data_IF_987824028221
#
_entry.id   IF_987824028221
#
_cell.length_a   1.000
_cell.length_b   1.000
_cell.length_c   1.000
_cell.angle_alpha   90.00
_cell.angle_beta   90.00
_cell.angle_gamma   90.00
#
_symmetry.space_group_name_H-M   'P 1'
#
loop_
_entity.id
_entity.type
_entity.pdbx_description
1 polymer ?
#
# COMPACT_ATOMS: atom_id res chain seq x y z
N UNK A 1 0.58 -28.86 27.53
CA UNK A 1 1.14 -28.27 26.35
C UNK A 1 -0.17 -27.05 26.15
N UNK A 2 0.00 -25.98 26.76
CA UNK A 2 -0.46 -25.10 26.65
C UNK A 2 -0.57 -24.26 25.19
N UNK A 3 -1.79 -24.19 24.70
CA UNK A 3 -1.15 -23.45 23.78
C UNK A 3 -1.20 -22.10 23.87
N UNK A 4 -0.94 -21.43 23.33
CA UNK A 4 -0.38 -19.84 23.32
C UNK A 4 -1.71 -19.29 22.60
N UNK A 5 -2.69 -18.30 23.54
CA UNK A 5 -3.37 -17.85 22.30
C UNK A 5 -2.81 -16.97 21.21
N UNK A 6 -3.67 -17.31 19.75
CA UNK A 6 -3.38 -16.78 19.07
C UNK A 6 -3.65 -15.41 18.49
N UNK A 7 -2.12 -14.53 18.66
CA UNK A 7 -2.58 -13.35 18.40
C UNK A 7 -2.87 -12.56 17.33
N UNK A 8 -3.93 -11.87 17.47
CA UNK A 8 -4.36 -11.20 15.74
C UNK A 8 -3.69 -10.01 15.69
N UNK A 9 -3.12 -10.17 14.52
CA UNK A 9 -3.19 -8.62 14.31
C UNK A 9 -3.48 -8.06 14.77
N UNK A 10 -3.36 -6.43 15.47
CA UNK A 10 -4.16 -5.19 15.62
C UNK A 10 -3.88 -4.04 14.89
N UNK A 11 -2.44 -4.36 14.45
CA UNK A 11 -2.17 -3.31 13.25
C UNK A 11 -0.93 -3.52 12.36
N UNK A 12 -1.22 -3.01 11.74
CA UNK A 12 -0.11 -3.26 10.08
C UNK A 12 1.34 -3.08 10.83
N UNK A 13 1.59 -2.62 11.59
CA UNK A 13 3.07 -2.86 12.22
C UNK A 13 3.56 -4.07 12.99
N UNK A 14 2.44 -5.10 13.08
CA UNK A 14 2.58 -5.99 13.17
C UNK A 14 3.01 -6.96 12.16
N UNK A 15 2.97 -6.55 11.06
CA UNK A 15 3.65 -7.54 9.52
C UNK A 15 4.90 -6.97 9.43
N UNK A 16 5.47 -7.85 9.25
CA UNK A 16 6.82 -8.04 8.02
C UNK A 16 6.33 -8.76 6.76
N UNK A 17 6.98 -7.79 5.64
CA UNK A 17 7.04 -8.21 4.40
C UNK A 17 8.29 -8.07 3.70
N UNK A 18 8.42 -8.27 2.52
CA UNK A 18 9.50 -8.42 1.75
C UNK A 18 9.79 -7.00 0.93
N UNK A 19 10.91 -6.40 0.99
CA UNK A 19 11.46 -5.56 -0.03
C UNK A 19 11.87 -5.75 -1.45
N UNK A 20 11.78 -5.40 -2.24
CA UNK A 20 11.77 -5.32 -3.90
C UNK A 20 13.30 -6.67 -4.43
N UNK A 21 14.15 -6.46 -2.98
CA UNK A 21 15.44 -7.03 -3.32
C UNK A 21 15.52 -8.62 -2.38
N UNK A 22 14.04 -8.81 -1.58
CA UNK A 22 13.55 -10.36 -1.10
C UNK A 22 14.13 -10.02 0.77
N UNK A 23 14.73 -8.53 1.06
CA UNK A 23 15.12 -8.66 2.51
C UNK A 23 13.41 -8.37 3.28
N UNK A 24 13.92 -8.98 4.63
CA UNK A 24 12.74 -8.70 5.26
C UNK A 24 12.69 -7.10 6.05
N UNK A 25 11.37 -7.07 6.18
CA UNK A 25 11.09 -5.47 6.52
C UNK A 25 10.18 -5.35 7.49
N UNK A 26 10.32 -5.23 8.31
CA UNK A 26 9.10 -4.63 9.88
C UNK A 26 8.41 -3.31 9.37
N UNK A 27 7.20 -3.48 9.25
CA UNK A 27 6.55 -2.17 9.29
C UNK A 27 6.01 -1.59 10.33
N UNK A 28 6.95 -2.02 11.49
CA UNK A 28 7.02 -1.20 13.10
C UNK A 28 7.55 -0.25 12.68
N UNK A 29 8.77 0.20 11.64
CA UNK A 29 9.41 1.22 11.34
C UNK A 29 8.75 2.06 11.12
N UNK A 30 7.64 2.11 10.87
CA UNK A 30 6.62 3.37 10.52
C UNK A 30 5.84 3.49 11.19
N UNK A 31 5.95 3.38 12.68
CA UNK A 31 4.99 3.81 13.86
C UNK A 31 5.11 5.27 13.63
N UNK A 32 4.19 5.73 14.37
CA UNK A 32 3.81 7.17 14.71
C UNK A 32 3.56 8.06 13.02
N UNK A 33 3.51 7.37 11.74
CA UNK A 33 3.46 8.09 10.41
C UNK A 33 2.42 7.71 9.84
N UNK A 34 1.56 8.48 8.80
CA UNK A 34 0.58 8.30 8.11
C UNK A 34 1.06 7.69 6.75
N UNK A 35 0.51 6.07 6.59
CA UNK A 35 0.52 5.33 5.55
C UNK A 35 -0.05 5.25 4.76
N UNK A 36 0.13 5.61 3.39
CA UNK A 36 -0.88 5.07 2.33
C UNK A 36 -0.28 3.63 1.41
N UNK A 37 -0.38 2.54 1.67
CA UNK A 37 -0.69 1.52 1.29
C UNK A 37 -1.45 1.60 0.06
N UNK A 38 -0.54 0.90 -1.15
CA UNK A 38 -1.67 0.85 -2.67
C UNK A 38 -1.06 -1.03 -3.49
N UNK A 39 -2.07 -1.40 -3.75
CA UNK A 39 -1.11 -2.20 -4.83
C UNK A 39 -1.18 -1.34 -6.78
N UNK A 40 0.11 -1.58 -6.89
CA UNK A 40 0.36 -1.07 -8.39
C UNK A 40 1.05 -2.15 -9.45
N UNK A 41 0.92 -1.47 -10.45
CA UNK A 41 0.97 -2.37 -11.60
C UNK A 41 1.57 -1.25 -12.47
N UNK A 42 3.01 -1.87 -13.51
CA UNK A 42 3.48 -0.59 -14.64
C UNK A 42 2.86 -0.41 -15.82
N UNK A 43 2.42 -1.76 -16.36
CA UNK A 43 1.42 -1.74 -17.59
C UNK A 43 -0.12 -1.16 -17.69
N UNK A 44 -0.67 -1.19 -16.63
CA UNK A 44 -2.29 -0.06 -15.96
C UNK A 44 -2.61 0.76 -16.85
N UNK A 45 -3.62 1.04 -17.37
CA UNK A 45 -4.13 2.47 -17.85
C UNK A 45 -3.82 3.36 -17.38
N UNK A 46 -3.98 2.99 -15.87
CA UNK A 46 -4.21 4.14 -14.64
C UNK A 46 -2.69 4.06 -14.22
N UNK A 47 -1.26 3.77 -14.38
CA UNK A 47 -0.38 3.74 -13.78
C UNK A 47 0.30 5.13 -14.09
N UNK A 48 0.50 5.60 -15.06
CA UNK A 48 1.18 7.52 -15.32
C UNK A 48 -0.26 8.02 -14.24
N UNK A 49 -0.97 8.55 -13.81
CA UNK A 49 -1.74 9.13 -13.57
C UNK A 49 -1.60 9.18 -11.80
N UNK A 50 -1.53 7.72 -11.22
CA UNK A 50 -1.85 7.42 -10.00
C UNK A 50 -0.02 7.95 -9.57
N UNK A 51 1.41 7.01 -10.12
CA UNK A 51 2.53 7.40 -9.44
C UNK A 51 2.65 8.78 -9.97
N UNK A 52 2.30 9.85 -11.00
CA UNK A 52 2.51 11.02 -10.42
C UNK A 52 1.79 11.81 -9.38
N UNK A 53 1.25 11.29 -9.57
CA UNK A 53 -0.33 11.82 -8.14
C UNK A 53 0.41 10.90 -6.60
N UNK A 54 0.41 10.37 -6.30
CA UNK A 54 1.67 9.93 -5.21
C UNK A 54 3.32 9.98 -5.05
N UNK A 55 3.10 10.82 -6.07
CA UNK A 55 4.78 11.13 -5.74
C UNK A 55 4.48 12.56 -5.38
N UNK A 56 3.49 13.31 -5.93
CA UNK A 56 3.25 14.79 -5.59
C UNK A 56 2.70 14.55 -4.08
N UNK A 57 2.18 13.98 -3.87
CA UNK A 57 1.44 14.17 -2.05
C UNK A 57 2.57 12.94 -1.28
N UNK A 58 3.67 12.42 -1.82
CA UNK A 58 4.55 11.84 -0.82
C UNK A 58 5.88 12.55 -0.94
N UNK A 59 5.96 13.78 -1.82
CA UNK A 59 7.17 15.14 -2.02
C UNK A 59 6.64 16.04 -1.10
N UNK A 60 4.89 16.56 -0.94
CA UNK A 60 4.21 17.72 0.06
C UNK A 60 4.43 16.95 1.68
N UNK A 61 4.48 16.27 1.85
CA UNK A 61 4.45 15.17 3.28
C UNK A 61 4.93 14.42 3.77
N UNK A 62 6.50 13.95 2.82
CA UNK A 62 7.31 12.92 3.25
C UNK A 62 7.81 13.42 4.97
N UNK A 63 7.88 14.86 5.05
CA UNK A 63 8.92 15.87 5.91
C UNK A 63 7.85 15.77 7.30
N UNK A 64 6.26 15.97 6.60
CA UNK A 64 5.47 15.65 7.61
C UNK A 64 5.17 14.12 8.35
N UNK A 65 5.46 13.61 7.83
CA UNK A 65 5.58 12.26 8.49
C UNK A 65 4.58 11.24 7.66
N UNK A 66 3.97 11.63 6.48
CA UNK A 66 3.57 10.80 5.29
C UNK A 66 4.19 9.80 4.58
N UNK A 67 3.90 8.29 4.67
CA UNK A 67 4.78 7.18 4.01
C UNK A 67 3.88 6.51 3.12
N UNK A 68 4.40 6.40 1.94
CA UNK A 68 3.52 5.59 0.78
C UNK A 68 4.31 4.34 1.13
N UNK A 69 3.73 3.17 0.84
CA UNK A 69 4.19 1.64 0.75
C UNK A 69 3.71 1.18 -0.50
N UNK A 70 4.28 1.20 -1.74
CA UNK A 70 3.61 0.50 -3.35
C UNK A 70 3.73 -0.91 -3.09
N UNK A 71 2.67 -2.15 -3.08
CA UNK A 71 2.98 -3.69 -3.75
C UNK A 71 2.85 -3.97 -4.67
N UNK A 72 3.79 -4.27 -6.17
CA UNK A 72 3.16 -4.63 -7.16
C UNK A 72 2.73 -6.12 -6.60
N UNK A 73 1.73 -5.90 -8.16
CA UNK A 73 0.50 -7.15 -8.26
C UNK A 73 0.23 -7.39 -9.37
N UNK A 74 0.47 -8.69 -9.87
CA UNK A 74 0.14 -9.27 -11.18
C UNK A 74 -1.26 -9.77 -11.31
N UNK A 75 -2.27 -9.84 -10.33
CA UNK A 75 -3.43 -10.47 -10.07
C UNK A 75 -4.65 -10.10 -11.44
N UNK A 76 -4.33 -8.79 -12.11
CA UNK A 76 -5.64 -7.95 -12.56
C UNK A 76 -4.63 -7.48 -14.09
N UNK A 77 -5.54 -8.15 -14.48
CA UNK A 77 -4.94 -8.38 -16.65
C UNK A 77 -3.71 -8.43 -16.66
N UNK A 78 -3.23 -9.14 -16.06
CA UNK A 78 -1.22 -9.33 -16.04
C UNK A 78 -0.56 -8.08 -16.37
N UNK A 79 -1.25 -7.39 -15.79
CA UNK A 79 -0.42 -5.93 -15.59
C UNK A 79 0.87 -5.46 -15.14
N UNK A 80 1.40 -6.29 -14.15
CA UNK A 80 2.93 -6.55 -13.61
C UNK A 80 3.36 -7.82 -14.08
N UNK A 81 3.77 -8.02 -14.98
CA UNK A 81 4.60 -9.54 -15.41
C UNK A 81 5.91 -9.35 -15.38
N UNK A 82 6.62 -8.46 -14.86
CA UNK A 82 7.62 -8.33 -14.69
C UNK A 82 8.40 -8.48 -13.55
N UNK A 83 9.47 -9.09 -13.19
CA UNK A 83 10.13 -9.42 -11.41
C UNK A 83 10.53 -8.08 -11.32
N UNK A 84 10.84 -8.06 -9.82
CA UNK A 84 10.98 -6.97 -8.85
C UNK A 84 12.07 -5.98 -9.26
N UNK A 85 13.10 -6.47 -9.78
CA UNK A 85 14.13 -5.71 -10.55
C UNK A 85 13.93 -4.62 -11.49
N UNK A 86 12.82 -5.31 -12.83
CA UNK A 86 12.37 -4.86 -13.95
C UNK A 86 11.39 -3.79 -13.24
N UNK A 87 10.83 -4.13 -11.91
CA UNK A 87 9.77 -3.16 -11.65
C UNK A 87 10.28 -1.78 -10.74
N UNK A 88 11.30 -1.94 -10.05
CA UNK A 88 11.77 -1.21 -9.54
C UNK A 88 12.47 -0.31 -10.21
N UNK A 89 13.37 -0.55 -11.65
CA UNK A 89 13.47 -0.17 -12.83
C UNK A 89 12.62 1.19 -13.59
N UNK A 90 11.88 0.12 -13.47
CA UNK A 90 10.15 1.02 -14.16
C UNK A 90 10.07 2.40 -13.41
N UNK A 91 9.87 1.93 -11.99
CA UNK A 91 9.11 3.41 -11.24
C UNK A 91 10.15 4.28 -10.74
N UNK A 92 11.77 3.84 -10.87
CA UNK A 92 12.69 4.59 -10.66
C UNK A 92 13.02 5.70 -11.85
N UNK A 93 13.18 5.03 -13.51
CA UNK A 93 13.49 5.53 -14.13
C UNK A 93 12.50 6.82 -14.73
N UNK A 94 11.05 5.86 -15.17
CA UNK A 94 10.00 6.42 -15.60
C UNK A 94 9.23 7.44 -14.44
N UNK A 95 9.01 7.56 -13.11
CA UNK A 95 8.44 8.36 -12.15
C UNK A 95 9.18 9.13 -11.49
N UNK A 96 10.64 8.49 -10.83
CA UNK A 96 11.72 8.67 -10.40
C UNK A 96 10.96 8.76 -8.22
N UNK A 97 9.94 7.91 -8.16
CA UNK A 97 9.68 7.40 -7.02
C UNK A 97 10.46 7.39 -5.99
N UNK A 98 10.46 8.47 -5.00
CA UNK A 98 11.21 8.16 -3.57
C UNK A 98 10.37 7.66 -2.61
N UNK A 99 9.23 6.88 -2.66
CA UNK A 99 8.70 5.99 -1.64
C UNK A 99 9.12 4.56 -1.79
N UNK A 100 8.43 3.84 -0.92
CA UNK A 100 8.94 2.14 -1.07
C UNK A 100 8.24 1.56 -2.03
N UNK A 101 9.21 0.69 -2.57
CA UNK A 101 8.58 -0.30 -3.40
C UNK A 101 8.73 -1.68 -3.17
N UNK A 102 7.86 -2.30 -2.32
CA UNK A 102 8.10 -3.67 -2.06
C UNK A 102 8.25 -5.04 -3.43
N UNK A 103 8.12 -6.17 -2.70
CA UNK A 103 8.12 -7.12 -3.38
C UNK A 103 6.68 -7.74 -3.87
N UNK A 104 7.02 -8.33 -4.97
CA UNK A 104 5.42 -8.52 -5.72
C UNK A 104 4.63 -9.45 -4.62
N UNK A 105 3.68 -9.07 -5.00
CA UNK A 105 2.70 -10.21 -3.82
C UNK A 105 1.22 -10.48 -4.46
N UNK A 106 0.63 -11.23 -3.82
CA UNK A 106 -1.02 -11.45 -4.13
C UNK A 106 -1.36 -10.46 -2.96
N UNK A 107 -3.06 -9.92 -3.83
CA UNK A 107 -3.75 -9.22 -2.41
C UNK A 107 -4.88 -9.73 -2.47
N UNK A 108 -5.46 -10.27 -3.33
CA UNK A 108 -6.88 -11.35 -3.11
C UNK A 108 -6.61 -13.11 -3.13
N UNK A 109 -7.10 -14.15 -2.91
CA UNK A 109 -7.46 -15.55 -3.07
C UNK A 109 -6.94 -15.72 -1.76
N UNK A 110 -6.51 -17.37 -1.83
CA UNK A 110 -5.60 -17.77 -0.73
C UNK A 110 -4.51 -17.44 0.13
N UNK A 111 -3.76 -17.42 -1.38
CA UNK A 111 -2.35 -16.58 -1.40
C UNK A 111 -2.10 -15.48 -1.20
N UNK A 112 -3.76 -14.45 -1.07
CA UNK A 112 -3.14 -13.27 -0.45
C UNK A 112 -2.28 -13.08 0.96
N UNK A 113 -1.30 -11.75 0.75
CA UNK A 113 -0.50 -11.38 1.46
C UNK A 113 -0.95 -11.36 2.70
N UNK A 114 -0.28 -11.41 4.11
CA UNK A 114 -1.11 -12.08 5.56
C UNK A 114 -1.36 -10.25 5.43
N UNK A 115 -0.85 -9.17 5.24
CA UNK A 115 -0.91 -7.75 5.32
C UNK A 115 -2.70 -7.58 4.44
N UNK A 116 -2.63 -7.96 3.28
CA UNK A 116 -3.44 -7.54 2.38
C UNK A 116 -4.85 -8.39 3.04
N UNK A 117 -4.57 -9.51 3.15
CA UNK A 117 -5.87 -10.27 4.23
C UNK A 117 -6.33 -9.24 5.61
N UNK A 118 -5.30 -8.79 6.30
CA UNK A 118 -5.44 -7.69 7.31
C UNK A 118 -6.02 -6.22 6.88
N UNK A 119 -5.48 -5.67 5.54
CA UNK A 119 -5.96 -4.37 5.07
C UNK A 119 -7.56 -4.74 4.84
N UNK A 120 -8.10 -6.27 4.24
CA UNK A 120 -9.41 -6.21 3.62
C UNK A 120 -10.09 -6.50 4.82
N UNK A 121 -10.00 -6.49 6.28
CA UNK A 121 -10.95 -6.86 7.46
C UNK A 121 -11.75 -6.19 7.94
N UNK A 122 -11.30 -4.24 7.35
CA UNK A 122 -12.32 -3.53 7.54
C UNK A 122 -13.42 -3.28 7.39
N UNK A 123 -14.70 -2.68 7.59
CA UNK A 123 -15.92 -2.95 7.13
C UNK A 123 -16.11 -1.62 5.63
N UNK A 124 -15.72 -2.66 4.38
CA UNK A 124 -15.00 -1.63 3.52
C UNK A 124 -15.98 -1.22 2.38
N UNK A 125 -18.06 -1.43 2.75
CA UNK A 125 -19.04 -1.77 2.12
C UNK A 125 -19.67 -3.36 1.17
N UNK A 126 -19.90 -2.95 0.64
CA UNK A 126 -21.03 -3.86 0.07
C UNK A 126 -20.66 -4.54 -1.33
N UNK A 127 -19.36 -4.46 -1.77
CA UNK A 127 -18.65 -5.21 -2.50
C UNK A 127 -18.26 -6.23 -2.40
N UNK A 128 -17.89 -6.74 -1.21
CA UNK A 128 -16.98 -7.96 -0.35
C UNK A 128 -15.67 -7.02 -0.08
N UNK A 129 -14.73 -7.95 0.19
CA UNK A 129 -13.45 -7.39 0.82
C UNK A 129 -12.46 -7.48 -0.46
N UNK A 130 -12.76 -8.14 -1.42
CA UNK A 130 -11.44 -8.30 -2.25
C UNK A 130 -11.08 -6.99 -3.02
N UNK A 131 -10.39 -6.73 -3.18
CA UNK A 131 -9.53 -5.57 -4.23
C UNK A 131 -10.02 -5.67 -5.57
N UNK A 132 -10.81 -4.55 -6.22
CA UNK A 132 -10.99 -4.65 -7.52
C UNK A 132 -9.93 -4.76 -8.53
N UNK A 133 -9.20 -4.30 -8.85
CA UNK A 133 -8.18 -3.64 -9.50
C UNK A 133 -6.74 -3.32 -8.83
N UNK A 134 -5.67 -2.68 -9.92
CA UNK A 134 -4.93 -2.28 -9.22
C UNK A 134 -5.08 -0.54 -9.30
N UNK A 135 -4.43 -0.15 -7.93
CA UNK A 135 -4.25 0.97 -7.36
C UNK A 135 -5.67 1.10 -6.13
N UNK A 136 -6.18 -0.07 -6.19
CA UNK A 136 -6.85 0.24 -4.91
C UNK A 136 -5.48 0.71 -3.19
N UNK A 137 -6.49 1.42 -2.50
CA UNK A 137 -5.50 2.27 -1.34
C UNK A 137 -6.01 2.28 -0.66
N UNK A 138 -5.14 1.85 0.71
CA UNK A 138 -5.72 1.94 2.08
C UNK A 138 -4.64 3.16 2.94
N UNK A 139 -5.54 3.27 3.57
CA UNK A 139 -5.01 4.76 4.54
C UNK A 139 -4.86 4.31 5.85
N UNK A 140 -3.80 4.40 6.47
CA UNK A 140 -3.45 3.98 7.99
C UNK A 140 -3.22 5.32 8.95
N UNK A 141 -3.39 5.34 9.41
CA UNK A 141 -3.06 6.01 10.53
C UNK A 141 -1.79 5.62 11.54
N UNK A 142 -1.78 7.10 12.59
CA UNK A 142 -0.37 6.61 13.44
C UNK A 142 -0.33 5.87 14.23
N UNK A 143 -1.64 5.13 14.59
CA UNK A 143 -1.37 4.04 15.79
C UNK A 143 -1.61 2.76 14.55
N UNK A 144 -0.77 2.64 13.41
CA UNK A 144 -1.05 1.48 12.33
C UNK A 144 -2.67 0.83 12.12
N UNK A 145 -3.58 1.78 12.11
CA UNK A 145 -4.91 1.09 12.15
C UNK A 145 -5.26 1.68 11.04
N UNK A 146 -5.58 0.52 9.98
CA UNK A 146 -6.71 1.10 8.95
C UNK A 146 -7.84 1.82 8.81
N UNK A 147 -8.03 3.60 8.10
CA UNK A 147 -9.01 3.96 8.68
C UNK A 147 -9.61 4.28 7.66
N UNK A 148 -9.19 3.95 6.25
CA UNK A 148 -9.61 4.48 4.74
C UNK A 148 -9.26 3.17 3.88
N UNK A 149 -10.21 3.31 3.02
CA UNK A 149 -9.96 2.44 1.95
C UNK A 149 -10.57 3.35 0.49
N UNK A 150 -9.75 3.48 -0.25
CA UNK A 150 -10.14 4.27 -1.58
C UNK A 150 -10.35 2.64 -2.67
N UNK A 151 -11.07 3.02 -3.91
CA UNK A 151 -11.41 2.86 -4.87
C UNK A 151 -10.28 2.53 -6.07
N UNK A 152 -9.80 1.74 -6.85
CA UNK A 152 -8.84 2.01 -8.12
C UNK A 152 -8.85 3.29 -8.61
N UNK A 153 -10.49 3.65 -9.20
CA UNK A 153 -10.39 5.01 -9.47
C UNK A 153 -10.28 6.09 -8.60
N UNK A 154 -10.37 6.28 -7.80
CA UNK A 154 -9.86 7.61 -6.44
C UNK A 154 -8.89 8.01 -7.01
N UNK A 155 -8.75 9.36 -7.15
CA UNK A 155 -7.01 10.08 -7.39
C UNK A 155 -6.77 10.31 -6.39
N UNK A 156 -5.25 9.80 -6.26
CA UNK A 156 -4.27 10.11 -5.15
C UNK A 156 -4.62 11.31 -4.76
N UNK A 157 -4.37 12.24 -5.57
CA UNK A 157 -4.94 14.00 -5.12
C UNK A 157 -5.93 13.94 -4.29
N UNK A 158 -7.16 13.26 -4.34
CA UNK A 158 -8.54 13.37 -3.79
C UNK A 158 -8.58 12.95 -2.54
N UNK A 159 -7.42 12.60 -2.09
CA UNK A 159 -6.77 11.90 -0.68
C UNK A 159 -6.41 12.48 0.24
N UNK A 160 -5.75 13.73 -0.87
CA UNK A 160 -4.99 15.12 0.14
C UNK A 160 -5.50 15.27 1.81
N UNK A 161 -7.15 15.49 1.72
CA UNK A 161 -7.62 16.14 2.77
C UNK A 161 -7.61 15.34 4.52
N UNK A 162 -7.93 13.70 3.50
CA UNK A 162 -7.46 12.52 4.76
C UNK A 162 -6.64 12.30 5.21
N UNK A 163 -5.31 12.98 4.30
CA UNK A 163 -4.28 12.48 4.84
C UNK A 163 -3.63 13.98 5.88
N UNK A 164 -4.24 15.19 5.58
CA UNK A 164 -3.45 15.88 6.08
C UNK A 164 -4.51 16.15 7.51
N UNK A 165 -5.99 15.87 7.79
CA UNK A 165 -6.38 15.44 8.92
C UNK A 165 -5.81 14.59 9.75
N UNK A 166 -5.17 13.24 9.49
CA UNK A 166 -4.38 12.52 10.03
C UNK A 166 -2.96 13.26 10.49
N UNK A 167 -1.95 14.13 9.59
CA UNK A 167 -1.01 14.35 9.63
C UNK A 167 -1.12 15.65 11.03
N UNK A 168 -2.30 16.09 10.96
CA UNK A 168 -2.66 17.23 11.82
C UNK A 168 -2.48 18.74 11.20
N UNK A 169 -2.26 18.90 9.81
CA UNK A 169 -1.80 20.03 9.22
C UNK A 169 -3.08 20.40 8.40
N UNK A 170 -3.33 21.73 8.78
CA UNK A 170 -4.86 22.59 8.18
C UNK A 170 -4.47 22.95 6.47
#
# INVERSE_FOLDING_TARGET
>A
MSSQPQKYPESVYDFTVKDAKGNDVSLSIYKGKVVLIVNVASKCGMTNSNYTELNDLYRKYKDQGLEVLAFPCNQFGDEEPGNNEEIADFVCTRFKSEFSIFDKIEVNGEDASPLYKFLKTGKWGIFGDDIQWNFGKFLVNKHGQVVDRYYPTTSPLSIEYDIKKLLGTS
#
